data_IF_710761189936
#
_entry.id   IF_710761189936
#
_cell.length_a   1.000
_cell.length_b   1.000
_cell.length_c   1.000
_cell.angle_alpha   90.00
_cell.angle_beta   90.00
_cell.angle_gamma   90.00
#
_symmetry.space_group_name_H-M   'P 1'
#
loop_
_entity.id
_entity.type
_entity.pdbx_description
1 polymer ?
#
# COMPACT_ATOMS: atom_id res chain seq x y z
N UNK A 1 16.53 4.27 -20.99
CA UNK A 1 15.39 4.88 -20.53
C UNK A 1 15.47 6.30 -19.66
N UNK A 2 14.63 6.92 -19.75
CA UNK A 2 15.20 8.18 -19.84
C UNK A 2 15.14 8.44 -17.90
N UNK A 3 16.13 9.42 -17.45
CA UNK A 3 16.48 9.48 -16.06
C UNK A 3 14.97 10.05 -15.18
N UNK A 4 14.18 10.72 -15.59
CA UNK A 4 12.91 11.54 -15.38
C UNK A 4 11.81 10.08 -14.88
N UNK A 5 11.92 9.16 -15.75
CA UNK A 5 11.12 7.49 -15.71
C UNK A 5 11.37 6.73 -14.60
N UNK A 6 12.86 7.22 -13.96
CA UNK A 6 13.49 6.11 -13.05
C UNK A 6 12.63 6.44 -11.39
N UNK A 7 12.59 7.70 -11.23
CA UNK A 7 11.95 8.87 -10.64
C UNK A 7 10.65 8.53 -9.96
N UNK A 8 9.97 8.36 -10.77
CA UNK A 8 8.61 8.38 -9.97
C UNK A 8 7.95 6.86 -10.16
N UNK A 9 8.85 5.99 -10.60
CA UNK A 9 8.69 4.55 -10.20
C UNK A 9 8.62 4.08 -9.05
N UNK A 10 10.15 4.55 -8.40
CA UNK A 10 9.87 4.35 -6.72
C UNK A 10 8.92 4.75 -5.50
N UNK A 11 8.41 5.60 -6.44
CA UNK A 11 7.12 6.50 -5.21
C UNK A 11 5.96 5.46 -5.97
N UNK A 12 5.87 4.71 -6.44
CA UNK A 12 4.75 3.91 -7.11
C UNK A 12 4.70 2.72 -6.46
N UNK A 13 6.28 1.88 -6.26
CA UNK A 13 7.07 0.52 -5.83
C UNK A 13 6.37 1.17 -4.09
N UNK A 14 5.28 -0.02 -3.89
CA UNK A 14 4.85 -0.37 -2.88
C UNK A 14 5.99 -0.55 -1.50
N UNK A 15 7.01 -1.51 -2.19
CA UNK A 15 7.69 -2.59 -1.21
C UNK A 15 8.52 -0.96 -0.74
N UNK A 16 9.25 -0.61 -1.78
CA UNK A 16 10.55 0.58 -1.98
C UNK A 16 10.56 1.70 -1.35
N UNK A 17 9.06 2.46 -1.92
CA UNK A 17 8.25 3.44 -1.39
C UNK A 17 8.08 3.74 0.18
N UNK A 18 9.37 4.53 0.37
CA UNK A 18 9.45 5.17 1.85
C UNK A 18 8.61 6.33 2.34
N UNK A 19 7.72 6.73 1.71
CA UNK A 19 7.19 8.64 1.74
C UNK A 19 7.83 9.53 1.87
N UNK A 20 7.62 10.15 3.44
CA UNK A 20 8.31 11.26 3.53
C UNK A 20 9.60 10.57 4.89
N UNK A 21 10.10 9.00 4.33
CA UNK A 21 10.95 8.99 5.19
C UNK A 21 12.10 8.70 4.14
N UNK A 22 11.99 8.63 2.79
CA UNK A 22 13.41 8.85 2.19
C UNK A 22 14.54 9.95 3.11
N UNK A 23 15.51 9.67 2.82
CA UNK A 23 16.54 10.67 3.56
C UNK A 23 17.05 12.14 2.39
N UNK A 24 17.76 12.77 2.76
CA UNK A 24 17.99 14.24 1.86
C UNK A 24 18.46 13.10 0.85
N UNK A 25 19.80 12.55 1.12
CA UNK A 25 20.58 12.11 0.47
C UNK A 25 20.02 10.62 -0.70
N UNK A 26 19.15 10.05 -0.16
CA UNK A 26 18.15 9.00 -1.03
C UNK A 26 17.43 10.12 -2.10
N UNK A 27 16.97 10.98 -1.53
CA UNK A 27 15.90 12.03 -2.17
C UNK A 27 17.02 12.62 -3.22
N UNK A 28 17.89 13.51 -3.13
CA UNK A 28 19.27 13.71 -4.37
C UNK A 28 19.41 12.33 -5.41
N UNK A 29 19.63 11.24 -4.62
CA UNK A 29 20.11 10.17 -5.47
C UNK A 29 19.52 9.74 -6.06
N UNK A 30 17.92 9.93 -5.97
CA UNK A 30 16.52 9.25 -6.68
C UNK A 30 15.94 10.12 -7.70
N UNK A 31 16.16 11.78 -7.38
CA UNK A 31 15.58 13.18 -8.22
C UNK A 31 14.30 13.07 -7.24
N UNK A 32 14.12 12.88 -6.26
CA UNK A 32 12.43 12.81 -4.91
C UNK A 32 12.77 14.70 -4.91
N UNK A 33 13.71 15.40 -5.09
CA UNK A 33 13.57 16.93 -4.24
C UNK A 33 12.61 17.29 -4.87
N UNK A 34 12.30 18.17 -3.79
CA UNK A 34 10.76 18.93 -4.43
C UNK A 34 9.72 18.05 -5.21
N UNK A 35 9.92 16.45 -4.53
CA UNK A 35 8.30 15.93 -5.06
C UNK A 35 7.83 15.23 -3.51
N UNK A 36 8.43 15.36 -2.49
CA UNK A 36 7.97 14.86 -1.36
C UNK A 36 8.20 16.76 -0.62
N UNK A 37 7.38 16.43 0.91
CA UNK A 37 7.73 17.75 2.01
C UNK A 37 9.16 17.85 2.18
N UNK A 38 9.93 19.08 2.67
CA UNK A 38 10.88 19.06 2.73
C UNK A 38 11.45 18.23 4.07
N UNK A 39 10.16 18.26 5.14
CA UNK A 39 10.00 17.02 6.61
C UNK A 39 10.73 15.85 5.93
N UNK A 40 11.71 15.21 6.48
CA UNK A 40 12.30 13.47 6.62
C UNK A 40 11.50 13.43 7.46
N UNK A 41 10.66 12.32 7.89
CA UNK A 41 10.16 11.85 8.99
C UNK A 41 10.73 10.38 9.17
N UNK A 42 10.87 10.19 10.69
CA UNK A 42 11.07 8.98 10.94
C UNK A 42 9.85 8.04 11.12
N UNK A 43 10.07 6.81 10.85
CA UNK A 43 9.05 5.53 10.74
C UNK A 43 7.76 5.52 11.99
N UNK A 44 8.31 6.17 13.09
CA UNK A 44 7.18 6.41 14.16
C UNK A 44 7.06 7.70 14.24
N UNK A 45 7.11 8.59 13.16
CA UNK A 45 6.80 9.94 13.10
C UNK A 45 5.66 9.54 11.86
N UNK A 46 6.18 9.02 10.88
CA UNK A 46 4.55 8.31 9.92
C UNK A 46 4.13 7.63 10.86
N UNK A 47 3.89 6.27 11.46
CA UNK A 47 2.48 6.05 12.02
C UNK A 47 2.23 6.90 13.19
N UNK A 48 2.42 7.92 13.81
CA UNK A 48 1.76 8.82 14.38
C UNK A 48 0.66 9.58 13.77
N UNK A 49 1.49 9.89 12.47
CA UNK A 49 0.51 10.54 12.03
C UNK A 49 -0.49 9.92 10.93
N UNK A 50 0.22 8.57 10.65
CA UNK A 50 -1.45 7.35 10.38
C UNK A 50 -2.31 7.40 11.70
N UNK A 51 -1.90 7.33 12.66
CA UNK A 51 -2.42 7.09 13.69
C UNK A 51 -3.84 8.39 14.19
N UNK A 52 -3.52 9.67 14.13
CA UNK A 52 -3.80 10.73 13.71
C UNK A 52 -5.08 10.40 12.59
N UNK A 53 -4.91 10.30 11.29
CA UNK A 53 -6.09 9.68 10.41
C UNK A 53 -6.82 8.87 11.10
N UNK A 54 -6.32 7.81 10.72
CA UNK A 54 -6.98 6.20 11.21
C UNK A 54 -8.19 6.89 12.34
N UNK A 55 -7.77 7.04 12.98
CA UNK A 55 -9.12 6.79 14.82
C UNK A 55 -9.71 8.64 14.54
N UNK A 56 -9.49 9.14 13.64
CA UNK A 56 -10.55 10.44 13.01
C UNK A 56 -11.52 10.05 11.80
N UNK A 57 -11.22 9.22 11.05
CA UNK A 57 -12.16 8.42 10.20
C UNK A 57 -13.13 7.68 10.87
N UNK A 58 -14.27 7.20 10.59
CA UNK A 58 -15.08 6.15 10.88
C UNK A 58 -14.92 5.01 11.23
N UNK A 59 -15.34 4.18 11.89
CA UNK A 59 -14.63 2.59 11.82
C UNK A 59 -15.67 1.99 10.95
N UNK A 60 -14.88 0.96 10.33
CA UNK A 60 -15.54 -0.24 9.70
C UNK A 60 -15.10 -0.35 7.99
N UNK A 61 -15.85 0.00 6.94
CA UNK A 61 -15.19 0.06 5.93
C UNK A 61 -14.25 1.06 5.27
N UNK A 62 -14.95 2.78 5.83
CA UNK A 62 -13.63 3.86 5.64
C UNK A 62 -12.29 3.22 6.43
N UNK A 63 -11.95 2.95 7.81
CA UNK A 63 -10.86 2.44 7.75
C UNK A 63 -10.19 1.29 7.35
N UNK A 64 -11.21 0.67 6.71
CA UNK A 64 -10.41 -0.54 5.85
C UNK A 64 -10.04 -0.10 4.40
N UNK A 65 -10.46 0.86 4.00
CA UNK A 65 -9.91 1.57 2.97
C UNK A 65 -8.91 2.98 3.21
N UNK A 66 -8.55 3.42 3.75
CA UNK A 66 -7.36 3.70 4.41
C UNK A 66 -6.34 2.74 4.62
N UNK A 67 -7.01 1.57 5.48
CA UNK A 67 -5.55 0.29 5.66
C UNK A 67 -5.50 -0.25 4.32
N UNK A 68 -6.36 0.06 3.63
CA UNK A 68 -6.20 -0.97 1.96
C UNK A 68 -4.90 0.50 1.01
N UNK A 69 -5.57 1.53 1.08
CA UNK A 69 -4.46 2.37 0.53
C UNK A 69 -3.37 2.68 1.20
N UNK A 70 -3.09 2.48 2.45
CA UNK A 70 -1.33 2.66 2.96
C UNK A 70 -0.65 1.42 2.47
N UNK A 71 -1.34 -0.18 2.52
CA UNK A 71 -0.78 -0.52 1.84
C UNK A 71 -0.25 -0.65 0.45
N UNK A 72 -1.01 -0.17 -0.50
CA UNK A 72 -0.99 -0.28 -1.85
C UNK A 72 0.03 0.77 -2.21
N UNK A 73 0.36 2.10 -1.21
CA UNK A 73 1.36 2.61 -1.30
C UNK A 73 2.69 2.73 -0.52
N UNK A 74 2.42 2.26 0.77
CA UNK A 74 3.77 1.61 1.32
C UNK A 74 3.91 0.57 2.32
N UNK A 75 4.02 -0.38 1.66
CA UNK A 75 3.69 -1.90 2.72
C UNK A 75 4.52 -1.76 3.73
N UNK A 76 5.97 -1.18 4.00
CA UNK A 76 6.41 -0.92 5.00
C UNK A 76 6.20 -0.31 6.54
N UNK A 77 5.34 0.75 5.40
CA UNK A 77 4.40 1.45 7.21
C UNK A 77 3.00 0.96 7.16
N UNK A 78 2.83 0.12 5.95
CA UNK A 78 1.40 -0.71 6.54
C UNK A 78 1.62 -1.69 7.81
N UNK A 79 2.61 -2.30 7.44
CA UNK A 79 3.22 -3.40 8.69
C UNK A 79 3.46 -2.72 10.15
N UNK A 80 4.34 -1.79 9.99
CA UNK A 80 4.32 -1.13 11.09
C UNK A 80 3.73 -0.22 11.84
N UNK A 81 2.18 0.10 10.78
CA UNK A 81 1.33 0.68 11.94
C UNK A 81 -0.10 -0.53 12.13
N UNK A 82 0.46 -1.74 11.86
CA UNK A 82 -0.70 -2.77 12.17
C UNK A 82 -0.35 -3.57 13.09
N UNK A 83 0.83 -3.98 13.18
CA UNK A 83 1.65 -4.40 14.08
C UNK A 83 1.31 -3.29 15.41
N UNK A 84 1.66 -2.28 16.02
CA UNK A 84 1.61 -1.14 16.56
C UNK A 84 0.34 -1.31 16.91
N UNK A 85 -0.83 -0.97 16.34
CA UNK A 85 -2.00 -1.10 16.32
C UNK A 85 -3.18 -2.12 16.00
N UNK A 86 -2.34 -3.43 16.62
CA UNK A 86 -2.84 -5.00 16.12
C UNK A 86 -4.76 -4.77 16.59
N UNK A 87 -4.64 -4.76 18.03
CA UNK A 87 -6.14 -4.65 18.56
C UNK A 87 -7.35 -3.74 18.09
N UNK A 88 -6.83 -2.44 17.33
CA UNK A 88 -8.02 -1.48 16.83
C UNK A 88 -7.85 -2.18 15.19
N UNK A 89 -6.76 -2.79 14.71
CA UNK A 89 -6.45 -2.87 13.11
C UNK A 89 -7.30 -4.60 12.89
N UNK A 90 -6.89 -5.38 13.73
CA UNK A 90 -7.17 -6.59 13.44
C UNK A 90 -8.88 -6.51 13.05
N UNK A 91 -10.12 -6.06 13.63
CA UNK A 91 -11.33 -6.55 12.90
C UNK A 91 -11.60 -5.23 11.75
N UNK A 92 -10.62 -4.51 11.35
CA UNK A 92 -10.98 -3.71 10.47
C UNK A 92 -10.27 -4.83 8.60
N UNK A 93 -9.20 -5.07 9.00
CA UNK A 93 -8.41 -5.97 8.27
C UNK A 93 -8.66 -7.36 8.13
N UNK A 94 -9.53 -7.73 9.13
CA UNK A 94 -10.40 -9.08 8.85
C UNK A 94 -11.53 -8.89 9.31
N UNK A 95 -12.01 -10.54 10.29
CA UNK A 95 -13.06 -10.35 10.37
C UNK A 95 -13.73 -9.35 11.42
N UNK A 96 -14.83 -8.41 11.59
CA UNK A 96 -16.21 -8.73 10.06
C UNK A 96 -15.95 -7.96 9.32
N UNK A 97 -15.76 -6.94 9.57
CA UNK A 97 -15.32 -5.60 8.27
C UNK A 97 -14.85 -6.13 6.55
N UNK A 98 -13.53 -7.20 6.86
CA UNK A 98 -13.25 -7.90 5.54
C UNK A 98 -14.47 -8.23 4.67
N UNK A 99 -15.41 -8.70 5.64
CA UNK A 99 -16.54 -9.60 4.95
C UNK A 99 -17.73 -8.30 4.05
N UNK A 100 -17.49 -7.53 4.97
CA UNK A 100 -18.25 -6.16 4.33
C UNK A 100 -17.98 -5.68 3.07
N UNK A 101 -16.13 -5.89 3.00
CA UNK A 101 -15.35 -5.19 1.88
C UNK A 101 -15.68 -6.29 0.42
N UNK A 102 -15.57 -7.63 0.78
CA UNK A 102 -15.95 -8.57 -0.15
C UNK A 102 -17.12 -8.12 -0.75
N UNK A 103 -18.51 -7.94 0.14
CA UNK A 103 -19.66 -7.87 -1.02
C UNK A 103 -19.33 -6.58 -1.39
N UNK A 104 -18.87 -5.64 -1.06
CA UNK A 104 -19.45 -4.58 -2.45
C UNK A 104 -17.74 -4.18 -2.40
N UNK A 105 -17.01 -5.33 -3.09
CA UNK A 105 -15.94 -5.03 -3.24
C UNK A 105 -15.51 -4.26 -4.53
N UNK A 106 -16.45 -4.87 -5.45
CA UNK A 106 -16.82 -4.27 -6.82
C UNK A 106 -17.15 -2.31 -7.04
N UNK A 107 -17.84 -2.50 -6.12
CA UNK A 107 -17.79 -0.77 -5.78
C UNK A 107 -16.83 0.50 -5.06
N UNK A 108 -16.38 -0.71 -4.19
CA UNK A 108 -14.91 0.39 -3.45
C UNK A 108 -13.81 -0.10 -4.08
N UNK A 109 -13.70 -0.92 -5.22
CA UNK A 109 -12.44 -1.46 -5.96
C UNK A 109 -12.17 -0.22 -6.64
N UNK A 110 -10.90 -0.43 -6.27
CA UNK A 110 -9.34 0.67 -6.94
C UNK A 110 -8.52 0.15 -7.81
N UNK A 111 -7.69 1.25 -8.21
CA UNK A 111 -6.58 0.96 -9.52
C UNK A 111 -5.68 0.19 -9.48
N UNK A 112 -5.79 -0.80 -8.04
CA UNK A 112 -4.31 -1.36 -8.03
C UNK A 112 -4.70 -2.82 -7.52
N UNK A 113 -4.58 -3.79 -8.58
CA UNK A 113 -5.13 -5.25 -8.38
C UNK A 113 -4.27 -5.84 -7.07
N UNK A 114 -4.49 -6.92 -6.19
CA UNK A 114 -3.82 -7.01 -5.01
C UNK A 114 -3.85 -8.78 -5.41
N UNK A 115 -2.86 -9.89 -5.53
CA UNK A 115 -3.09 -11.27 -5.89
C UNK A 115 -3.35 -11.14 -7.55
N UNK A 116 -3.56 -12.40 -7.74
CA UNK A 116 -3.62 -12.80 -9.30
C UNK A 116 -5.44 -13.04 -9.59
N UNK A 117 -5.83 -12.75 -10.44
CA UNK A 117 -7.39 -12.83 -10.79
C UNK A 117 -7.50 -14.00 -11.75
N UNK A 118 -7.93 -15.27 -11.66
CA UNK A 118 -8.52 -16.72 -12.40
C UNK A 118 -9.66 -16.95 -12.66
N UNK A 119 -10.02 -17.01 -13.99
CA UNK A 119 -11.52 -17.26 -14.40
C UNK A 119 -11.42 -18.47 -15.33
N UNK A 120 -12.53 -19.33 -15.84
CA UNK A 120 -12.69 -20.40 -16.73
C UNK A 120 -11.81 -19.75 -18.04
N UNK A 121 -11.82 -18.60 -18.13
CA UNK A 121 -11.25 -18.30 -19.70
C UNK A 121 -9.82 -18.70 -20.01
N UNK A 122 -9.09 -18.57 -18.74
CA UNK A 122 -7.84 -19.26 -18.28
C UNK A 122 -7.11 -20.58 -18.55
N UNK A 123 -8.44 -21.58 -19.11
CA UNK A 123 -8.02 -23.14 -18.69
C UNK A 123 -7.09 -22.96 -20.19
N UNK A 124 -6.09 -23.96 -19.47
CA UNK A 124 -4.67 -23.76 -20.43
C UNK A 124 -3.97 -23.26 -20.69
N UNK A 125 -3.71 -22.36 -20.20
CA UNK A 125 -2.90 -20.67 -19.48
C UNK A 125 -2.80 -20.36 -18.45
N UNK A 126 -3.05 -20.88 -17.54
CA UNK A 126 -2.81 -20.90 -15.93
C UNK A 126 -1.11 -20.68 -15.95
N UNK A 127 -0.36 -21.78 -16.05
CA UNK A 127 1.07 -22.14 -15.84
C UNK A 127 1.70 -20.80 -16.71
N UNK A 128 1.31 -20.17 -17.99
CA UNK A 128 2.03 -18.99 -18.33
C UNK A 128 1.04 -17.73 -17.38
N UNK A 129 0.10 -17.33 -16.72
CA UNK A 129 -0.12 -16.56 -16.17
C UNK A 129 0.50 -16.26 -14.96
N UNK A 130 0.60 -17.66 -13.75
CA UNK A 130 1.64 -17.64 -13.07
C UNK A 130 2.94 -17.33 -13.19
N UNK A 131 3.66 -17.47 -14.18
CA UNK A 131 5.25 -16.98 -14.36
C UNK A 131 4.99 -15.62 -14.73
N UNK A 132 4.06 -14.46 -14.79
CA UNK A 132 4.18 -13.36 -14.79
C UNK A 132 4.03 -12.70 -13.60
N UNK A 133 3.60 -13.90 -12.59
CA UNK A 133 3.97 -12.82 -11.22
C UNK A 133 5.53 -12.50 -11.02
N UNK A 134 5.50 -11.45 -10.26
CA UNK A 134 7.08 -10.35 -10.33
C UNK A 134 7.87 -10.75 -9.10
N UNK A 135 7.37 -11.85 -8.38
CA UNK A 135 8.08 -12.39 -6.89
C UNK A 135 8.16 -13.56 -7.76
N UNK A 136 9.15 -14.16 -7.13
CA UNK A 136 10.29 -15.48 -6.92
C UNK A 136 9.29 -16.26 -5.96
N UNK A 137 9.18 -17.75 -5.92
CA UNK A 137 8.23 -18.91 -5.20
C UNK A 137 9.30 -19.20 -4.02
#
# INVERSE_FOLDING_TARGET
MSPLHHTLAILKDRIQNKDTGFTQAEREALGLDGRLPPKVETIQQQIARCEMQFFAIPKGIAQWLYLNRLQETNETLYYAFVIRNLVACLPIVYTPVVGEACSSYCQIWRSRPRGLYLNRSHLGKVASILDNWPYEA
#
